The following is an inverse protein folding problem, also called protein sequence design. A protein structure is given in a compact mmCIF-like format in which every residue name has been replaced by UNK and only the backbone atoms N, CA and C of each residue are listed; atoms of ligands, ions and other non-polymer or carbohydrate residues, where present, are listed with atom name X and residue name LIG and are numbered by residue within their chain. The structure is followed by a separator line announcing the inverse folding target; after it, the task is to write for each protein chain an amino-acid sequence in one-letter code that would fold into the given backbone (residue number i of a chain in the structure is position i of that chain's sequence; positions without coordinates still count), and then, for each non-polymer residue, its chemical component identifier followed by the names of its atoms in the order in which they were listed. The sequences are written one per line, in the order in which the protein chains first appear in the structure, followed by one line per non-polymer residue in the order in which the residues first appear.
data_IF_777191124720
#
_entry.id   IF_777191124720
#
_cell.length_a   1.000
_cell.length_b   1.000
_cell.length_c   1.000
_cell.angle_alpha   90.00
_cell.angle_beta   90.00
_cell.angle_gamma   90.00
#
_symmetry.space_group_name_H-M   'P 1'
#
loop_
_entity.id
_entity.type
_entity.pdbx_description
1 polymer ?
#
# COMPACT_ATOMS: atom_id res chain seq x y z
N UNK A 1 -17.58 26.80 20.67
CA UNK A 1 -16.57 26.84 19.82
C UNK A 1 -15.74 25.70 19.59
N UNK A 2 -15.61 24.73 18.95
CA UNK A 2 -14.95 23.55 19.01
C UNK A 2 -13.36 24.04 18.88
N UNK A 3 -12.84 23.19 19.45
CA UNK A 3 -10.98 23.44 19.56
C UNK A 3 -10.45 23.14 18.25
N UNK A 4 -9.64 24.49 17.80
CA UNK A 4 -8.77 23.94 16.95
C UNK A 4 -7.53 23.37 17.22
N UNK A 5 -8.03 21.32 17.24
CA UNK A 5 -6.87 20.79 17.11
C UNK A 5 -5.71 20.82 16.30
N UNK A 6 -4.94 21.07 17.23
CA UNK A 6 -3.38 21.61 16.59
C UNK A 6 -2.87 20.02 15.56
N UNK A 7 -2.90 20.22 14.16
CA UNK A 7 -2.11 19.06 13.60
C UNK A 7 -1.02 18.93 13.67
N UNK A 8 -0.63 18.27 14.65
CA UNK A 8 0.72 17.70 15.20
C UNK A 8 1.78 17.70 13.59
N UNK A 9 3.07 18.58 13.37
CA UNK A 9 3.80 19.24 12.01
C UNK A 9 4.51 17.96 11.90
N UNK A 10 4.79 17.53 10.50
CA UNK A 10 5.46 16.69 9.63
C UNK A 10 6.49 17.60 9.88
N UNK A 11 8.62 16.60 9.92
CA UNK A 11 9.92 17.42 9.74
C UNK A 11 10.26 17.34 8.25
N UNK A 12 10.58 18.61 7.93
CA UNK A 12 10.67 19.24 6.58
C UNK A 12 11.20 18.15 5.94
N UNK A 13 10.61 18.01 4.84
CA UNK A 13 11.38 17.30 3.55
C UNK A 13 12.05 17.45 2.61
N UNK A 14 12.62 18.56 2.47
CA UNK A 14 13.17 19.90 1.44
C UNK A 14 14.67 18.97 1.09
N UNK A 15 15.54 18.21 2.53
CA UNK A 15 16.72 17.72 2.42
C UNK A 15 16.55 16.21 1.26
N UNK A 16 15.22 15.96 1.22
CA UNK A 16 15.30 14.52 0.23
C UNK A 16 15.38 14.92 -1.07
N UNK A 17 15.85 16.24 -1.63
CA UNK A 17 16.01 16.61 -2.80
C UNK A 17 17.48 17.32 -2.81
N UNK A 18 18.32 17.21 -1.65
CA UNK A 18 18.93 17.30 -1.80
C UNK A 18 20.64 16.48 -2.89
N UNK A 19 21.39 17.48 -3.69
CA UNK A 19 22.87 16.79 -4.12
C UNK A 19 23.81 15.54 -3.46
N UNK A 20 23.35 15.87 -2.08
CA UNK A 20 24.40 15.29 -1.00
C UNK A 20 23.52 13.91 -0.75
N UNK A 21 23.97 12.84 -0.74
CA UNK A 21 23.57 11.13 -0.63
C UNK A 21 23.45 11.33 1.16
N UNK A 22 24.38 11.69 1.42
CA UNK A 22 24.51 11.89 3.25
C UNK A 22 23.60 12.48 3.96
N UNK A 23 22.88 14.12 3.14
CA UNK A 23 21.88 14.45 3.66
C UNK A 23 20.52 13.93 3.01
N UNK A 24 20.26 13.43 1.74
CA UNK A 24 19.49 12.41 1.83
C UNK A 24 18.93 11.61 2.80
N UNK A 25 19.87 10.61 3.09
CA UNK A 25 20.04 9.52 3.83
C UNK A 25 19.10 9.77 5.62
N UNK A 26 20.26 10.95 5.86
CA UNK A 26 19.77 11.73 7.08
C UNK A 26 18.69 12.67 7.38
N UNK A 27 17.90 13.00 6.17
CA UNK A 27 16.02 13.01 6.21
C UNK A 27 15.73 12.29 6.08
N UNK A 28 15.65 11.50 5.36
CA UNK A 28 15.01 10.00 5.40
C UNK A 28 15.07 9.21 6.80
N UNK A 29 16.50 9.24 7.44
CA UNK A 29 15.99 8.93 8.82
C UNK A 29 15.28 8.99 9.30
N UNK A 30 15.14 10.68 9.40
CA UNK A 30 14.67 11.54 10.64
C UNK A 30 13.00 11.61 10.51
N UNK A 31 12.30 11.22 8.83
CA UNK A 31 11.67 11.27 8.69
C UNK A 31 11.02 9.32 9.10
N UNK A 32 11.41 8.51 8.86
CA UNK A 32 11.10 7.44 9.19
C UNK A 32 11.65 6.89 10.83
N UNK A 33 12.03 7.81 11.40
CA UNK A 33 12.17 8.14 13.00
C UNK A 33 10.45 8.84 13.34
N UNK A 34 10.54 10.15 12.41
CA UNK A 34 9.16 10.48 13.46
C UNK A 34 7.76 9.90 13.10
N UNK A 35 8.01 9.19 12.04
CA UNK A 35 6.94 8.14 11.68
C UNK A 35 6.67 6.89 12.84
N UNK A 36 7.54 6.30 13.06
CA UNK A 36 7.49 5.21 13.92
C UNK A 36 6.88 5.75 15.34
N UNK A 37 7.83 7.23 15.60
CA UNK A 37 7.54 7.71 17.06
C UNK A 37 6.06 8.16 17.51
N UNK A 38 5.64 8.83 16.54
CA UNK A 38 4.21 9.32 16.11
C UNK A 38 3.60 8.22 16.53
N UNK A 39 2.55 9.32 17.27
CA UNK A 39 1.31 7.95 18.63
C UNK A 39 0.51 7.58 17.60
N UNK A 40 0.06 6.68 17.50
CA UNK A 40 -1.38 6.37 16.56
C UNK A 40 -2.53 6.70 16.68
N UNK A 41 -3.10 7.71 17.71
CA UNK A 41 -4.07 8.67 18.31
C UNK A 41 -4.07 10.14 17.13
N UNK A 42 -2.91 10.01 16.63
CA UNK A 42 -2.34 11.41 15.72
C UNK A 42 -2.00 10.94 14.46
N UNK A 43 -3.36 10.70 13.83
CA UNK A 43 -3.29 9.97 12.19
C UNK A 43 -2.67 10.96 10.91
N UNK A 44 -1.54 11.09 10.86
CA UNK A 44 -1.55 11.92 9.31
C UNK A 44 -2.58 12.32 8.55
N UNK A 45 -2.71 13.49 8.37
CA UNK A 45 -3.55 14.00 7.38
C UNK A 45 -3.67 13.89 5.95
N UNK A 46 -3.81 13.89 4.95
CA UNK A 46 -3.53 13.55 3.70
C UNK A 46 -2.91 14.40 2.45
N UNK A 47 -2.45 15.91 3.43
CA UNK A 47 -1.73 16.69 2.61
C UNK A 47 -0.40 16.28 3.22
N UNK A 48 -0.27 16.06 4.64
CA UNK A 48 0.98 15.59 5.06
C UNK A 48 1.24 14.57 4.65
N UNK A 49 0.47 13.35 4.13
CA UNK A 49 1.26 11.94 3.36
C UNK A 49 1.77 12.31 2.27
N UNK A 50 0.63 13.53 1.27
CA UNK A 50 1.37 13.99 -0.06
C UNK A 50 2.41 14.51 -0.15
N UNK A 51 2.85 15.58 0.86
CA UNK A 51 3.86 16.35 1.03
C UNK A 51 5.02 15.27 1.19
N UNK A 52 4.95 13.93 2.26
CA UNK A 52 5.89 13.14 3.03
C UNK A 52 6.47 12.42 1.63
N UNK A 53 5.60 11.81 0.75
CA UNK A 53 5.38 11.08 -0.49
C UNK A 53 6.00 11.58 -1.68
N UNK A 54 5.68 13.04 -1.91
CA UNK A 54 6.39 13.90 -2.69
C UNK A 54 7.67 14.04 -2.68
N UNK A 55 8.31 14.03 -1.47
CA UNK A 55 9.73 14.24 -0.95
C UNK A 55 10.33 12.65 -1.29
N UNK A 56 9.85 11.46 -1.10
CA UNK A 56 10.53 10.39 -0.77
C UNK A 56 10.16 9.87 -2.07
N UNK A 57 9.49 9.83 -2.97
CA UNK A 57 10.01 9.78 -4.70
C UNK A 57 10.91 10.71 -5.14
N UNK A 58 11.00 11.99 -4.35
CA UNK A 58 12.44 12.80 -4.84
C UNK A 58 13.48 12.02 -4.48
N UNK A 59 13.54 11.40 -3.42
CA UNK A 59 14.57 11.08 -2.38
C UNK A 59 14.95 9.87 -3.65
N UNK A 60 14.42 8.93 -4.03
CA UNK A 60 14.73 8.08 -4.93
C UNK A 60 14.90 8.58 -6.35
N UNK A 61 14.05 9.42 -6.40
CA UNK A 61 14.61 9.46 -7.99
C UNK A 61 16.01 10.52 -8.14
N UNK A 62 16.90 11.47 -7.28
CA UNK A 62 17.78 12.10 -7.01
C UNK A 62 18.70 10.52 -6.51
N UNK A 63 18.49 9.09 -6.37
CA UNK A 63 19.55 7.74 -5.86
C UNK A 63 20.04 7.42 -7.45
N UNK A 64 20.82 8.10 -7.79
CA UNK A 64 21.71 7.77 -8.64
C UNK A 64 23.02 6.60 -8.11
N UNK A 65 22.43 5.57 -8.53
CA UNK A 65 23.85 4.86 -7.37
C UNK A 65 23.86 3.71 -8.52
N UNK A 66 25.68 3.11 -8.85
CA UNK A 66 25.80 2.20 -9.87
C UNK A 66 25.42 0.90 -8.75
N UNK A 67 25.36 1.09 -7.93
CA UNK A 67 25.25 -0.33 -6.81
C UNK A 67 23.69 -0.38 -7.01
N UNK A 68 23.68 -1.40 -8.18
CA UNK A 68 21.84 -1.93 -8.03
C UNK A 68 20.92 -2.44 -6.56
N UNK A 69 22.04 -2.61 -5.55
CA UNK A 69 21.29 -2.98 -4.44
C UNK A 69 21.17 -1.85 -3.27
N UNK A 70 21.96 -0.90 -3.67
CA UNK A 70 21.43 0.40 -3.09
C UNK A 70 20.26 0.95 -3.70
N UNK A 71 20.15 1.08 -4.59
CA UNK A 71 18.65 1.20 -5.05
C UNK A 71 17.48 0.04 -4.79
N UNK A 72 17.95 -0.75 -4.72
CA UNK A 72 16.88 -1.75 -4.52
C UNK A 72 16.60 -1.82 -2.45
N UNK A 73 17.70 -1.64 -2.03
CA UNK A 73 17.38 -1.38 -0.28
C UNK A 73 16.31 0.09 -0.17
N UNK A 74 16.70 0.85 -0.95
CA UNK A 74 16.21 2.29 -0.95
C UNK A 74 13.99 2.09 -1.33
N UNK A 75 14.57 1.36 -1.98
CA UNK A 75 13.04 1.11 -2.68
C UNK A 75 12.06 0.13 -1.98
N UNK A 76 12.93 -0.86 -1.06
CA UNK A 76 12.54 -1.31 -0.20
C UNK A 76 12.01 -0.72 1.27
N UNK A 77 12.78 -0.17 1.79
CA UNK A 77 13.31 0.76 2.55
C UNK A 77 11.27 1.62 2.52
N UNK A 78 11.17 2.13 1.35
CA UNK A 78 10.11 3.12 1.28
C UNK A 78 8.79 2.25 1.26
N UNK A 79 8.74 1.29 0.62
CA UNK A 79 7.72 -0.32 0.59
C UNK A 79 7.54 -0.39 2.32
N UNK A 80 8.49 -0.65 2.68
CA UNK A 80 7.88 -1.02 4.02
C UNK A 80 7.75 -0.39 5.28
N UNK A 81 7.25 1.30 4.52
CA UNK A 81 6.39 2.07 5.30
C UNK A 81 5.37 1.76 5.40
N UNK A 82 4.72 0.78 4.54
CA UNK A 82 3.01 -0.04 4.58
C UNK A 82 2.83 -0.78 5.77
N UNK A 83 3.80 -1.27 6.18
CA UNK A 83 3.84 -2.39 7.38
C UNK A 83 3.66 -1.22 8.33
N UNK A 84 4.77 -0.02 8.80
CA UNK A 84 4.44 0.57 9.55
C UNK A 84 3.29 1.25 9.95
N UNK A 85 2.30 1.68 8.81
CA UNK A 85 1.43 2.05 9.00
C UNK A 85 0.07 1.26 9.27
N UNK A 86 0.29 0.18 8.57
CA UNK A 86 -0.79 -1.04 9.48
C UNK A 86 -0.77 -0.99 10.41
N UNK A 87 0.37 -1.12 11.27
CA UNK A 87 0.96 -1.69 12.66
C UNK A 87 0.03 -0.57 13.56
N UNK A 88 0.47 0.98 12.60
CA UNK A 88 -0.30 2.05 13.67
C UNK A 88 -1.76 2.04 13.57
N UNK A 89 -2.43 1.60 12.55
CA UNK A 89 -3.86 1.60 12.40
C UNK A 89 -3.96 -0.06 13.63
N UNK A 90 -3.41 -0.87 13.87
CA UNK A 90 -3.36 -1.76 14.74
C UNK A 90 -3.06 -1.34 16.23
N UNK A 91 -2.27 -0.20 16.72
CA UNK A 91 -2.34 0.26 17.99
C UNK A 91 -3.10 1.41 18.27
N UNK A 92 -4.00 1.68 17.09
CA UNK A 92 -4.92 2.84 17.46
C UNK A 92 -6.69 1.96 16.98
N UNK A 93 -6.58 0.66 17.47
CA UNK A 93 -7.94 -0.33 17.38
C UNK A 93 -7.73 -0.44 18.86
N UNK A 94 -6.45 -1.36 18.89
CA UNK A 94 -6.00 -1.81 20.84
C UNK A 94 -6.42 -0.11 22.02
N UNK A 95 -5.96 1.01 21.45
CA UNK A 95 -5.88 1.59 22.23
C UNK A 95 -7.01 2.17 22.66
N UNK A 96 -8.39 1.78 21.76
CA UNK A 96 -9.58 2.67 21.84
C UNK A 96 -10.77 1.29 22.80
N UNK A 97 -10.53 0.03 23.01
CA UNK A 97 -11.07 -0.85 23.30
C UNK A 97 -11.26 -0.57 25.00
N UNK A 98 -10.73 -0.11 26.05
CA UNK A 98 -10.82 0.41 27.68
C UNK A 98 -12.09 0.76 27.84
N UNK A 99 -12.85 1.63 27.05
CA UNK A 99 -13.75 2.69 26.93
C UNK A 99 -15.76 1.64 26.87
N UNK A 100 -15.33 0.54 26.66
CA UNK A 100 -16.42 -0.47 26.50
C UNK A 100 -17.49 -0.33 27.84
N UNK A 101 -17.92 0.52 28.77
CA UNK A 101 -18.66 0.14 30.10
C UNK A 101 -19.93 0.98 30.00
N UNK A 102 -20.77 1.42 28.65
CA UNK A 102 -21.94 1.84 28.83
C UNK A 102 -22.67 1.46 27.54
N UNK A 103 -23.82 0.92 28.43
CA UNK A 103 -25.35 0.21 27.61
C UNK A 103 -25.63 1.21 26.62
N UNK A 104 -26.64 0.15 25.79
CA UNK A 104 -27.65 0.74 25.03
C UNK A 104 -27.87 1.31 24.11
N UNK A 105 -27.28 1.05 22.67
CA UNK A 105 -27.92 1.56 21.43
C UNK A 105 -27.96 2.77 21.17
N UNK A 106 -26.27 3.02 21.07
CA UNK A 106 -26.48 4.33 19.51
C UNK A 106 -25.38 3.59 17.89
N UNK A 107 -26.49 3.58 17.44
CA UNK A 107 -25.53 3.58 15.69
C UNK A 107 -24.22 4.77 16.12
N UNK A 108 -23.39 4.61 16.88
CA UNK A 108 -22.48 5.40 16.79
C UNK A 108 -21.02 5.59 15.48
N UNK A 109 -21.38 6.69 15.03
CA UNK A 109 -20.49 7.04 13.91
C UNK A 109 -18.90 6.61 13.97
N UNK A 110 -18.45 5.40 14.48
CA UNK A 110 -16.96 5.19 14.66
C UNK A 110 -16.19 5.29 13.95
N UNK A 111 -16.61 5.70 12.61
CA UNK A 111 -15.94 6.00 11.43
C UNK A 111 -14.99 6.97 11.15
N UNK A 112 -14.82 8.30 11.55
CA UNK A 112 -14.54 9.76 11.60
C UNK A 112 -12.79 9.36 11.79
N UNK A 113 -12.10 8.56 12.31
CA UNK A 113 -10.58 8.74 12.58
C UNK A 113 -10.12 7.93 11.07
N UNK A 114 -9.62 9.02 10.44
CA UNK A 114 -8.57 8.50 9.39
C UNK A 114 -7.78 7.58 9.69
N UNK A 115 -8.17 6.16 8.51
CA UNK A 115 -6.59 5.04 8.18
C UNK A 115 -5.61 5.84 8.24
N UNK A 116 -4.21 5.60 9.10
CA UNK A 116 -3.20 5.65 8.63
C UNK A 116 -2.61 5.19 7.33
N UNK A 117 -2.64 3.58 6.99
CA UNK A 117 -2.49 3.03 5.79
C UNK A 117 -3.11 3.62 4.42
N UNK A 118 -4.68 3.66 4.56
CA UNK A 118 -5.39 4.14 3.66
C UNK A 118 -4.87 5.28 2.78
N UNK A 119 -4.81 6.60 4.10
CA UNK A 119 -4.23 8.16 3.75
C UNK A 119 -2.60 7.54 3.17
N UNK A 120 -1.97 7.06 3.60
CA UNK A 120 -0.75 6.73 2.97
C UNK A 120 -0.70 5.97 1.78
N UNK A 121 -1.45 4.73 1.59
CA UNK A 121 -1.47 4.48 0.28
C UNK A 121 -2.39 4.99 -1.00
N UNK A 122 -3.43 5.43 0.20
CA UNK A 122 -3.77 7.01 -1.32
C UNK A 122 -2.62 7.45 -1.80
N UNK A 123 -1.91 9.05 -0.69
CA UNK A 123 -0.85 9.95 -1.11
C UNK A 123 -0.06 9.08 -2.09
N UNK A 124 0.54 7.94 -1.78
CA UNK A 124 1.60 6.64 -2.70
C UNK A 124 0.99 7.07 -4.04
N UNK A 125 -0.28 6.68 -4.23
CA UNK A 125 -0.50 6.30 -5.68
C UNK A 125 -0.92 7.60 -6.35
N UNK A 126 -1.68 8.75 -5.67
CA UNK A 126 -1.78 10.08 -6.31
C UNK A 126 -0.25 10.85 -6.74
N UNK A 127 0.54 10.45 -5.71
CA UNK A 127 1.52 10.48 -6.24
C UNK A 127 2.22 9.89 -7.48
N UNK A 128 2.47 9.02 -7.65
CA UNK A 128 3.23 8.06 -8.86
C UNK A 128 2.14 8.02 -9.83
N UNK A 129 0.57 8.24 -9.67
CA UNK A 129 -0.03 8.78 -11.19
C UNK A 129 0.55 10.17 -11.71
N UNK A 130 0.84 11.11 -10.51
CA UNK A 130 1.11 12.27 -11.34
C UNK A 130 2.40 12.90 -11.69
N UNK A 131 3.45 11.91 -11.33
CA UNK A 131 4.93 11.77 -11.44
C UNK A 131 4.86 11.07 -12.38
N UNK A 132 4.58 10.15 -13.05
CA UNK A 132 4.49 9.09 -13.78
C UNK A 132 5.53 9.32 -15.07
N UNK A 133 4.66 10.32 -16.08
CA UNK A 133 4.73 10.70 -16.87
C UNK A 133 6.25 11.61 -17.24
N UNK A 134 6.39 12.35 -16.40
CA UNK A 134 7.33 12.86 -16.48
C UNK A 134 8.88 12.26 -16.05
N UNK A 135 8.67 11.22 -15.76
CA UNK A 135 9.62 9.95 -15.49
C UNK A 135 10.83 9.98 -16.76
N UNK A 136 11.93 9.98 -16.98
CA UNK A 136 13.05 9.75 -18.08
C UNK A 136 13.09 8.62 -18.16
N UNK A 137 13.49 7.73 -19.35
CA UNK A 137 13.86 6.36 -19.19
C UNK A 137 15.06 6.30 -18.41
N UNK A 138 15.93 6.63 -18.04
CA UNK A 138 17.06 6.42 -16.90
C UNK A 138 16.71 5.96 -15.62
N UNK A 139 15.60 6.81 -15.21
CA UNK A 139 15.14 6.68 -13.63
C UNK A 139 13.50 5.97 -13.23
N UNK A 140 13.23 5.23 -15.07
CA UNK A 140 12.16 4.12 -14.49
C UNK A 140 12.05 3.27 -13.90
N UNK A 141 13.20 2.72 -14.04
CA UNK A 141 13.25 1.05 -13.23
C UNK A 141 13.09 1.28 -11.89
N UNK A 142 13.94 2.06 -11.43
CA UNK A 142 13.65 2.46 -9.75
C UNK A 142 12.26 2.46 -9.32
N UNK A 143 11.96 3.52 -9.94
CA UNK A 143 10.06 4.05 -10.32
C UNK A 143 9.71 2.68 -9.96
N UNK A 144 9.22 1.77 -11.17
CA UNK A 144 8.55 0.36 -11.31
C UNK A 144 9.36 -0.51 -10.09
N UNK A 145 10.07 -0.33 -9.65
CA UNK A 145 10.75 -1.38 -8.69
C UNK A 145 10.49 -1.00 -7.07
N UNK A 146 10.21 0.38 -6.91
CA UNK A 146 9.32 0.84 -6.07
C UNK A 146 8.02 0.30 -5.99
N UNK A 147 6.83 0.68 -6.97
CA UNK A 147 5.76 -0.04 -7.55
C UNK A 147 5.48 -1.26 -7.06
N UNK A 148 6.59 -2.10 -7.72
CA UNK A 148 6.17 -3.62 -7.46
C UNK A 148 6.42 -3.69 -5.98
N UNK A 149 7.44 -3.47 -5.02
CA UNK A 149 7.26 -3.06 -3.41
C UNK A 149 6.60 -2.76 -2.87
N UNK A 150 5.88 -1.82 -3.31
CA UNK A 150 4.60 -1.27 -2.54
C UNK A 150 3.31 -1.98 -2.42
N UNK A 151 3.38 -2.76 -3.70
CA UNK A 151 2.07 -3.86 -4.16
C UNK A 151 2.39 -4.92 -3.01
N UNK A 152 3.62 -5.65 -3.37
CA UNK A 152 4.14 -6.72 -2.33
C UNK A 152 3.64 -6.18 -0.74
N UNK A 153 4.17 -5.64 -0.39
CA UNK A 153 3.88 -5.36 1.22
C UNK A 153 2.18 -4.89 1.45
N UNK A 154 1.75 -4.55 -0.03
CA UNK A 154 0.20 -4.54 0.63
C UNK A 154 -0.45 -5.50 0.65
N UNK A 155 -0.01 -6.32 -0.04
CA UNK A 155 -0.73 -7.68 -0.14
C UNK A 155 -0.72 -8.08 1.04
N UNK A 156 1.08 -8.62 1.37
CA UNK A 156 1.42 -9.01 2.67
C UNK A 156 0.56 -8.58 3.94
N UNK A 157 0.72 -7.41 3.93
CA UNK A 157 0.17 -6.65 5.03
C UNK A 157 -1.52 -7.45 5.40
N UNK A 158 -2.36 -7.65 4.22
CA UNK A 158 -3.84 -8.32 4.31
C UNK A 158 -3.40 -9.36 4.56
N UNK A 159 -2.80 -10.04 3.84
CA UNK A 159 -2.83 -11.67 3.94
C UNK A 159 -2.18 -12.00 5.17
N UNK A 160 -1.52 -11.31 5.99
CA UNK A 160 -1.15 -11.28 7.33
C UNK A 160 -2.13 -11.29 8.75
N UNK A 161 -2.63 -9.97 8.27
CA UNK A 161 -3.72 -9.67 8.95
C UNK A 161 -5.08 -11.04 9.14
N UNK A 162 -5.57 -11.76 7.70
CA UNK A 162 -6.64 -12.41 7.73
C UNK A 162 -5.62 -13.78 8.11
N UNK A 163 -4.42 -14.09 8.16
CA UNK A 163 -4.00 -15.58 8.55
C UNK A 163 -3.93 -15.44 9.91
N UNK A 164 -3.53 -14.15 10.61
CA UNK A 164 -3.57 -14.07 12.51
C UNK A 164 -4.93 -13.84 13.21
N UNK A 165 -5.98 -13.75 12.54
CA UNK A 165 -7.50 -13.70 12.52
C UNK A 165 -8.20 -13.80 11.43
N UNK A 166 -9.22 -14.85 11.18
CA UNK A 166 -9.99 -15.32 9.38
C UNK A 166 -11.33 -14.76 10.01
N UNK A 167 -11.64 -14.75 10.83
CA UNK A 167 -12.86 -14.25 11.50
C UNK A 167 -13.63 -12.92 11.65
N UNK A 168 -12.16 -11.97 12.41
CA UNK A 168 -12.14 -10.16 12.40
C UNK A 168 -12.44 -9.75 11.22
N UNK A 169 -14.11 -8.98 11.53
CA UNK A 169 -14.24 -8.14 10.65
C UNK A 169 -13.42 -7.13 10.13
N UNK A 170 -12.73 -6.59 11.22
CA UNK A 170 -11.49 -5.32 10.94
C UNK A 170 -10.55 -6.04 9.93
N UNK A 171 -10.11 -7.21 9.73
CA UNK A 171 -9.19 -7.99 8.79
C UNK A 171 -9.74 -8.05 7.43
N UNK A 172 -11.10 -8.14 7.35
CA UNK A 172 -11.32 -7.90 5.80
C UNK A 172 -12.25 -6.70 5.57
N UNK A 173 -12.23 -5.75 6.64
CA UNK A 173 -12.50 -4.40 6.21
C UNK A 173 -11.13 -3.56 6.15
N UNK A 174 -9.75 -4.11 6.19
CA UNK A 174 -8.62 -4.02 6.00
C UNK A 174 -8.37 -4.63 4.28
N UNK A 175 -8.83 -5.26 4.10
CA UNK A 175 -8.64 -6.06 2.46
C UNK A 175 -9.35 -4.98 1.50
N UNK A 176 -10.52 -4.59 2.25
CA UNK A 176 -11.60 -4.34 1.19
C UNK A 176 -11.59 -3.21 0.96
N UNK A 177 -10.94 -2.07 2.31
CA UNK A 177 -10.26 -0.45 1.66
C UNK A 177 -9.32 -0.61 0.79
N UNK A 178 -8.14 -1.62 1.14
CA UNK A 178 -6.92 -1.58 0.14
C UNK A 178 -7.31 -2.03 -1.06
N UNK A 179 -8.42 -2.87 -0.97
CA UNK A 179 -8.71 -3.35 -2.71
C UNK A 179 -9.47 -2.32 -3.86
N UNK A 180 -10.27 -1.74 -2.59
CA UNK A 180 -10.55 -0.11 -3.41
C UNK A 180 -10.18 0.86 -3.56
N UNK A 181 -8.72 1.19 -2.64
CA UNK A 181 -7.51 2.12 -3.13
C UNK A 181 -6.93 1.53 -4.35
N UNK A 182 -6.89 0.22 -4.78
CA UNK A 182 -6.15 -0.30 -5.59
C UNK A 182 -7.09 -0.05 -7.16
N UNK A 183 -8.12 -0.14 -6.91
CA UNK A 183 -9.26 -0.02 -7.61
C UNK A 183 -9.66 1.13 -7.84
N UNK A 184 -9.38 2.29 -7.51
CA UNK A 184 -9.70 3.58 -7.52
C UNK A 184 -8.52 4.26 -8.45
N UNK A 185 -7.23 4.08 -7.99
CA UNK A 185 -6.10 4.18 -7.89
C UNK A 185 -5.14 3.48 -9.37
N UNK A 186 -4.27 3.06 -8.86
CA UNK A 186 -3.73 2.23 -10.39
C UNK A 186 -4.54 1.00 -11.60
N UNK A 187 -5.55 0.49 -11.09
CA UNK A 187 -6.44 -0.38 -11.70
C UNK A 187 -7.56 0.58 -12.07
N UNK A 188 -7.93 1.77 -11.78
CA UNK A 188 -8.70 2.69 -12.47
C UNK A 188 -8.96 1.95 -14.12
N UNK A 189 -10.31 1.95 -14.10
CA UNK A 189 -10.63 2.00 -15.78
C UNK A 189 -10.84 2.83 -16.49
N UNK A 190 -10.85 4.57 -15.95
CA UNK A 190 -11.18 5.58 -16.38
C UNK A 190 -10.82 6.80 -15.98
N UNK A 191 -10.34 6.48 -15.12
CA UNK A 191 -9.48 7.99 -14.11
C UNK A 191 -8.61 8.42 -15.17
N UNK A 192 -8.66 9.71 -15.60
CA UNK A 192 -7.38 10.11 -16.73
C UNK A 192 -6.18 10.35 -15.89
N UNK A 193 -6.23 10.73 -14.59
CA UNK A 193 -5.55 11.02 -13.82
C UNK A 193 -4.14 10.00 -13.65
N UNK A 194 -5.26 8.70 -13.71
CA UNK A 194 -4.09 6.93 -13.59
C UNK A 194 -3.32 7.06 -15.11
N UNK A 195 -1.87 6.53 -15.48
CA UNK A 195 -1.36 6.84 -17.05
C UNK A 195 -1.26 5.15 -17.20
N UNK A 196 -1.60 5.48 -18.50
CA UNK A 196 -1.79 3.80 -19.00
C UNK A 196 -0.43 3.04 -18.84
N UNK A 197 0.98 3.68 -19.09
CA UNK A 197 2.13 3.23 -18.68
C UNK A 197 1.84 2.34 -16.87
N UNK A 198 1.76 2.84 -15.71
CA UNK A 198 1.41 2.68 -14.55
C UNK A 198 0.23 1.61 -14.72
N UNK A 199 -1.05 1.53 -15.24
CA UNK A 199 -1.75 0.16 -15.11
C UNK A 199 -0.94 -1.05 -15.86
N UNK A 200 -0.17 -0.74 -16.95
CA UNK A 200 0.23 -1.51 -17.64
C UNK A 200 1.22 -2.49 -16.92
N UNK A 201 2.16 -1.47 -15.94
CA UNK A 201 3.04 -1.91 -15.24
C UNK A 201 2.70 -3.11 -13.88
N UNK A 202 1.58 -2.31 -13.30
CA UNK A 202 0.97 -2.76 -12.41
C UNK A 202 0.20 -4.83 -12.93
N UNK A 203 -0.34 -4.16 -13.70
CA UNK A 203 -0.80 -5.52 -14.23
C UNK A 203 0.65 -7.22 -14.49
N UNK A 204 1.41 -6.00 -14.98
CA UNK A 204 2.56 -7.32 -15.04
C UNK A 204 3.16 -7.65 -14.39
N UNK A 205 2.97 -7.19 -12.98
CA UNK A 205 3.48 -7.59 -11.37
C UNK A 205 2.55 -7.69 -10.55
N UNK A 206 1.27 -8.04 -10.91
CA UNK A 206 0.19 -8.29 -10.01
C UNK A 206 -0.04 -9.47 -9.49
N UNK A 207 0.31 -10.04 -10.28
CA UNK A 207 -0.03 -12.13 -10.11
C UNK A 207 1.33 -12.81 -9.40
N UNK A 208 2.22 -11.52 -10.02
CA UNK A 208 4.07 -12.55 -9.20
C UNK A 208 3.89 -11.99 -7.74
N UNK A 209 3.32 -10.82 -7.38
CA UNK A 209 3.18 -10.29 -6.05
C UNK A 209 2.41 -11.08 -5.41
N UNK A 210 0.98 -11.09 -5.77
CA UNK A 210 -0.31 -11.46 -5.15
C UNK A 210 0.06 -12.85 -4.98
N UNK A 211 0.80 -13.75 -5.38
CA UNK A 211 0.59 -15.43 -5.39
C UNK A 211 1.97 -15.26 -4.36
N UNK A 212 2.42 -14.77 -5.12
CA UNK A 212 4.33 -14.67 -3.97
C UNK A 212 3.92 -14.33 -2.42
N UNK A 213 3.09 -13.20 -2.26
CA UNK A 213 2.85 -13.39 -0.70
C UNK A 213 1.51 -14.04 -0.10
N UNK A 214 0.80 -14.90 -0.68
CA UNK A 214 0.21 -15.76 -0.18
C UNK A 214 0.85 -16.65 -0.10
N UNK A 215 1.93 -17.22 -0.77
CA UNK A 215 3.03 -18.63 -0.76
C UNK A 215 3.75 -18.33 0.68
N UNK A 216 4.24 -16.69 0.86
CA UNK A 216 5.19 -16.51 1.72
C UNK A 216 4.35 -16.93 3.21
N UNK A 217 3.43 -16.32 3.33
CA UNK A 217 2.44 -16.06 4.36
C UNK A 217 1.48 -17.70 4.73
N UNK A 218 1.44 -18.46 3.90
CA UNK A 218 1.19 -20.07 4.10
C UNK A 218 2.89 -21.06 4.55
N UNK A 219 3.67 -20.54 4.05
CA UNK A 219 4.90 -21.01 4.40
C UNK A 219 5.19 -20.59 5.84
N UNK A 220 4.98 -19.52 6.41
CA UNK A 220 5.52 -18.40 8.14
C UNK A 220 3.92 -19.33 8.99
N UNK A 221 3.31 -20.08 8.83
CA UNK A 221 2.30 -20.60 9.72
C UNK A 221 2.31 -21.91 10.10
N UNK A 222 2.32 -22.33 11.35
CA UNK A 222 2.39 -23.74 12.00
C UNK A 222 1.46 -24.49 11.46
N UNK A 223 2.14 -25.48 11.40
CA UNK A 223 1.16 -26.57 11.09
C UNK A 223 0.22 -27.26 12.09
N UNK A 224 -1.08 -26.82 12.43
CA UNK A 224 -2.03 -27.18 12.99
C UNK A 224 -3.28 -27.27 12.32
N UNK A 225 -3.96 -28.02 12.73
CA UNK A 225 -5.91 -28.70 12.47
C UNK A 225 -6.83 -27.25 11.38
N UNK A 226 -6.44 -26.16 12.34
CA UNK A 226 -6.97 -24.83 11.78
C UNK A 226 -6.11 -24.32 10.63
N UNK A 227 -5.29 -24.89 9.84
CA UNK A 227 -4.78 -24.93 8.56
C UNK A 227 -5.54 -24.84 7.60
N UNK A 228 -7.06 -25.79 7.43
CA UNK A 228 -7.23 -25.77 6.43
C UNK A 228 -8.42 -24.12 5.94
N UNK A 229 -9.06 -23.74 7.08
CA UNK A 229 -9.94 -22.38 7.46
C UNK A 229 -9.38 -21.33 7.18
N UNK A 230 -7.87 -21.11 7.25
CA UNK A 230 -6.96 -20.23 6.88
C UNK A 230 -6.18 -20.27 5.47
N UNK A 231 -6.35 -21.43 4.84
CA UNK A 231 -5.79 -21.52 3.28
C UNK A 231 -7.05 -21.30 2.71
N UNK A 232 -8.20 -21.55 2.88
CA UNK A 232 -9.18 -21.39 2.34
C UNK A 232 -9.43 -19.59 1.99
N UNK A 233 -9.64 -19.00 3.83
CA UNK A 233 -9.82 -17.85 3.81
C UNK A 233 -8.60 -16.73 2.82
N UNK A 234 -7.47 -17.22 2.89
CA UNK A 234 -6.25 -16.53 2.44
C UNK A 234 -6.33 -16.78 0.64
N UNK A 235 -6.98 -17.90 -0.31
CA UNK A 235 -7.05 -18.24 -1.54
C UNK A 235 -8.07 -17.37 -2.07
N UNK A 236 -9.91 -17.20 -0.83
CA UNK A 236 -10.70 -16.12 -1.00
C UNK A 236 -10.16 -14.69 -1.19
N UNK A 237 -8.88 -14.39 -0.50
CA UNK A 237 -8.89 -13.02 -0.31
C UNK A 237 -7.77 -12.94 -1.87
N UNK A 238 -7.01 -14.16 -2.18
CA UNK A 238 -6.39 -13.72 -3.36
C UNK A 238 -7.28 -13.75 -4.60
N UNK A 239 -8.56 -14.47 -4.53
CA UNK A 239 -9.38 -13.74 -5.98
C UNK A 239 -10.59 -12.93 -5.64
N UNK A 240 -10.76 -12.05 -4.89
CA UNK A 240 -11.01 -11.15 -4.48
C UNK A 240 -10.36 -9.88 -4.41
N UNK A 241 -9.00 -9.82 -4.18
CA UNK A 241 -8.36 -8.95 -5.43
C UNK A 241 -7.92 -9.38 -6.64
N UNK A 242 -8.20 -10.15 -7.42
CA UNK A 242 -8.17 -10.26 -9.18
C UNK A 242 -9.35 -9.65 -9.65
N UNK A 243 -10.41 -9.41 -8.87
CA UNK A 243 -12.07 -8.42 -8.79
C UNK A 243 -11.27 -7.43 -9.84
N UNK A 244 -10.52 -6.26 -9.06
CA UNK A 244 -9.99 -4.80 -10.12
C UNK A 244 -9.61 -5.10 -11.44
N UNK A 245 -8.38 -6.70 -11.83
CA UNK A 245 -8.17 -7.04 -12.83
C UNK A 245 -9.01 -7.16 -13.71
N UNK A 246 -10.30 -8.26 -13.21
CA UNK A 246 -11.02 -8.59 -13.83
C UNK A 246 -12.14 -7.32 -14.31
N UNK A 247 -12.44 -6.35 -14.14
CA UNK A 247 -13.18 -4.81 -14.20
C UNK A 247 -12.50 -4.40 -14.80
N UNK A 248 -10.58 -4.30 -15.28
CA UNK A 248 -10.10 -3.35 -16.13
C UNK A 248 -9.77 -4.23 -17.51
N UNK A 249 -9.74 -5.42 -17.28
CA UNK A 249 -10.20 -6.09 -18.70
C UNK A 249 -11.42 -5.91 -19.54
N UNK A 250 -12.62 -5.64 -18.78
CA UNK A 250 -13.66 -5.41 -19.59
C UNK A 250 -13.68 -3.78 -19.77
N UNK A 251 -13.36 -2.95 -18.96
CA UNK A 251 -14.19 -1.82 -18.69
C UNK A 251 -12.60 -0.40 -18.78
N UNK A 252 -11.87 -1.05 -19.49
CA UNK A 252 -10.91 -0.35 -19.90
C UNK A 252 -10.54 0.86 -21.26
N UNK A 253 -10.43 2.12 -21.36
CA UNK A 253 -10.65 2.67 -22.51
C UNK A 253 -9.34 2.21 -23.31
N UNK A 254 -7.87 1.66 -22.79
CA UNK A 254 -6.94 1.51 -23.79
C UNK A 254 -7.02 -0.25 -24.19
N UNK A 255 -7.18 -0.22 -25.62
CA UNK A 255 -6.91 -1.73 -25.60
C UNK A 255 -5.78 -2.46 -25.14
N UNK A 256 -4.73 -1.82 -25.19
CA UNK A 256 -3.53 -2.56 -24.82
C UNK A 256 -3.69 -3.04 -23.14
N UNK A 257 -4.27 -1.85 -22.35
CA UNK A 257 -4.51 -2.57 -20.53
C UNK A 257 -5.71 -3.39 -20.81
N UNK A 258 -6.52 -3.47 -21.64
CA UNK A 258 -7.92 -4.98 -21.77
C UNK A 258 -6.98 -5.85 -21.99
N UNK A 259 -6.02 -5.93 -22.81
CA UNK A 259 -5.19 -7.12 -23.59
C UNK A 259 -4.41 -7.64 -21.81
N UNK A 260 -3.42 -6.62 -21.22
CA UNK A 260 -2.58 -6.85 -20.41
C UNK A 260 -3.50 -7.67 -19.08
N UNK A 261 -4.77 -7.09 -19.08
CA UNK A 261 -5.50 -7.48 -17.98
C UNK A 261 -6.01 -9.28 -17.53
N UNK A 262 -6.34 -9.22 -19.21
CA UNK A 262 -6.64 -10.63 -19.70
C UNK A 262 -5.38 -11.60 -19.54
N UNK A 263 -4.26 -11.04 -19.37
CA UNK A 263 -3.33 -12.19 -19.66
C UNK A 263 -2.66 -12.28 -18.24
N UNK A 264 -2.90 -11.33 -17.04
CA UNK A 264 -2.77 -11.39 -16.13
C UNK A 264 -3.84 -12.52 -15.51
N UNK A 265 -5.54 -12.55 -16.07
CA UNK A 265 -6.29 -13.06 -15.66
C UNK A 265 -5.70 -14.43 -15.85
N UNK A 266 -5.09 -14.87 -17.18
CA UNK A 266 -4.76 -15.91 -17.55
C UNK A 266 -3.48 -16.90 -16.91
N UNK A 267 -2.59 -16.25 -16.07
CA UNK A 267 -1.25 -16.39 -15.47
C UNK A 267 -2.07 -16.83 -14.00
N UNK A 268 -3.16 -16.08 -13.52
CA UNK A 268 -3.46 -16.35 -12.57
C UNK A 268 -4.08 -17.79 -12.10
N UNK A 269 -5.14 -18.01 -13.54
CA UNK A 269 -5.84 -19.37 -13.28
C UNK A 269 -4.79 -20.53 -13.75
N UNK A 270 -3.67 -20.28 -14.49
CA UNK A 270 -2.89 -21.63 -14.94
C UNK A 270 -2.03 -21.23 -13.32
N UNK A 271 -1.48 -20.58 -12.83
CA UNK A 271 -0.66 -20.16 -11.22
C UNK A 271 -1.80 -21.37 -10.21
N UNK A 272 -2.65 -20.75 -10.33
CA UNK A 272 -3.69 -21.75 -9.12
C UNK A 272 -4.34 -23.06 -9.55
N UNK A 273 -4.29 -23.67 -10.74
CA UNK A 273 -4.88 -25.07 -11.29
C UNK A 273 -3.78 -25.89 -10.91
N UNK A 274 -2.06 -25.48 -11.24
CA UNK A 274 -1.19 -26.05 -10.77
C UNK A 274 -0.82 -26.26 -9.21
#
# INVERSE_FOLDING_TARGET
MPENGQVEPIPPVKDLASSEPSVRRACLKTIISHLTERAASSPLTSTQCLQLWRGLYVALYMHDSKNALSVQQLAAELAATVKLMAAKDEEATSSGEDDENSNGNSKSNSNNSPSWLDTWATAFWETICREWTTIDQWRMNKVLMLVRFFLRETFNVCFTAIANDTDSTNSKDLVLRQKQILETWPLSPRERKVPDGLRLHVLDVWVDELLGQLDVVRQSGTVDDDDNAVAASLQQVAQDFMTPVETISRQALSKGVKMRAKDAIQLFQEKTSS
#
